data_IF_104102204683
#
_entry.id   IF_104102204683
#
_cell.length_a   1.000
_cell.length_b   1.000
_cell.length_c   1.000
_cell.angle_alpha   90.00
_cell.angle_beta   90.00
_cell.angle_gamma   90.00
#
_symmetry.space_group_name_H-M   'P 1'
#
loop_
_entity.id
_entity.type
_entity.pdbx_description
1 polymer ?
#
# COMPACT_ATOMS: atom_id res chain seq x y z
N UNK A 1 25.95 18.17 -8.60
CA UNK A 1 25.56 19.27 -9.14
C UNK A 1 24.49 20.10 -8.82
N UNK A 2 24.40 21.09 -7.69
CA UNK A 2 22.99 22.18 -6.82
C UNK A 2 22.32 22.17 -8.07
N UNK A 3 21.41 22.82 -7.68
CA UNK A 3 20.23 22.81 -8.41
C UNK A 3 20.29 24.20 -8.91
N UNK A 4 20.94 25.12 -8.52
CA UNK A 4 21.19 26.60 -8.40
C UNK A 4 22.27 26.25 -9.67
N UNK A 5 23.45 25.38 -9.97
CA UNK A 5 24.47 25.47 -10.89
C UNK A 5 23.49 24.93 -12.21
N UNK A 6 22.26 23.67 -12.29
CA UNK A 6 21.85 23.27 -13.28
C UNK A 6 21.00 24.09 -13.82
N UNK A 7 20.18 25.49 -12.81
CA UNK A 7 19.64 26.13 -13.75
C UNK A 7 20.41 27.22 -14.78
N UNK A 8 21.66 27.37 -13.89
CA UNK A 8 22.87 28.11 -14.66
C UNK A 8 23.28 27.76 -15.55
N UNK A 9 23.76 26.51 -15.50
CA UNK A 9 23.94 25.43 -16.96
C UNK A 9 22.81 25.66 -18.53
N UNK A 10 21.37 25.24 -17.66
CA UNK A 10 20.74 25.60 -18.67
C UNK A 10 20.41 26.62 -19.34
N UNK A 11 20.88 28.07 -18.70
CA UNK A 11 20.44 29.38 -18.87
C UNK A 11 21.88 29.76 -20.01
N UNK A 12 22.79 29.29 -19.54
CA UNK A 12 23.94 29.13 -20.85
C UNK A 12 23.61 28.64 -21.90
N UNK A 13 23.03 27.25 -22.24
CA UNK A 13 22.80 26.32 -23.32
C UNK A 13 21.69 27.44 -24.14
N UNK A 14 20.52 28.08 -23.42
CA UNK A 14 20.09 28.59 -23.93
C UNK A 14 20.26 30.18 -25.02
N UNK A 15 21.23 30.68 -23.53
CA UNK A 15 22.03 31.96 -24.55
C UNK A 15 23.24 31.27 -25.21
N UNK A 16 23.62 30.52 -25.49
CA UNK A 16 24.65 30.09 -26.47
C UNK A 16 24.08 29.33 -28.16
N UNK A 17 22.79 28.63 -28.13
CA UNK A 17 21.65 28.41 -28.78
C UNK A 17 21.66 26.85 -28.79
N UNK A 18 22.67 26.27 -27.69
CA UNK A 18 23.08 24.41 -27.31
C UNK A 18 21.14 24.35 -27.01
N UNK A 19 20.58 24.97 -27.27
CA UNK A 19 18.63 24.26 -26.75
C UNK A 19 18.07 23.86 -28.27
N UNK A 20 19.37 23.94 -29.51
CA UNK A 20 18.60 23.69 -30.49
C UNK A 20 18.94 21.88 -30.59
N UNK A 21 19.88 21.54 -30.06
CA UNK A 21 20.46 19.92 -29.82
C UNK A 21 20.10 19.04 -28.99
N UNK A 22 18.90 18.41 -29.58
CA UNK A 22 18.16 17.19 -28.94
C UNK A 22 19.38 16.49 -28.05
N UNK A 23 20.21 15.97 -28.31
CA UNK A 23 21.40 15.46 -27.00
C UNK A 23 21.13 16.44 -25.89
N UNK A 24 22.05 17.77 -26.10
CA UNK A 24 21.25 18.42 -24.97
C UNK A 24 19.97 18.62 -23.77
N UNK A 25 19.36 18.11 -24.61
CA UNK A 25 17.75 18.42 -24.53
C UNK A 25 17.65 17.45 -23.78
N UNK A 26 18.06 16.61 -23.95
CA UNK A 26 17.69 14.90 -23.24
C UNK A 26 18.43 14.93 -22.14
N UNK A 27 19.75 15.23 -22.17
CA UNK A 27 20.63 15.31 -20.74
C UNK A 27 20.09 16.17 -19.99
N UNK A 28 19.37 17.72 -20.28
CA UNK A 28 18.44 18.71 -19.32
C UNK A 28 17.46 17.90 -18.63
N UNK A 29 16.52 17.25 -19.39
CA UNK A 29 15.23 16.47 -18.85
C UNK A 29 15.98 15.48 -17.63
N UNK A 30 16.78 14.47 -17.81
CA UNK A 30 17.25 13.69 -17.23
C UNK A 30 17.91 14.23 -15.72
N UNK A 31 18.79 15.04 -15.88
CA UNK A 31 19.66 16.24 -15.36
C UNK A 31 18.05 16.92 -13.78
N UNK A 32 17.41 17.26 -14.16
CA UNK A 32 16.01 17.89 -13.74
C UNK A 32 15.26 17.52 -13.13
N UNK A 33 14.98 16.04 -13.38
CA UNK A 33 13.84 15.12 -13.28
C UNK A 33 14.88 14.03 -12.53
N UNK A 34 16.07 13.73 -12.15
CA UNK A 34 17.22 13.21 -10.89
C UNK A 34 17.14 14.09 -9.71
N UNK A 35 16.61 15.20 -10.34
CA UNK A 35 16.75 16.77 -8.95
C UNK A 35 15.49 17.04 -8.21
N UNK A 36 14.21 16.20 -9.11
CA UNK A 36 12.84 16.24 -8.58
C UNK A 36 12.39 17.11 -9.18
N UNK A 37 13.06 18.42 -9.72
CA UNK A 37 12.12 19.21 -10.75
C UNK A 37 11.41 18.67 -11.86
N UNK A 38 10.26 17.85 -11.50
CA UNK A 38 9.85 17.65 -12.46
C UNK A 38 9.44 18.77 -13.64
N UNK A 39 8.46 19.72 -12.89
CA UNK A 39 8.59 20.98 -13.62
C UNK A 39 9.15 21.83 -14.81
N UNK A 40 11.00 21.82 -13.90
CA UNK A 40 11.77 22.20 -15.13
C UNK A 40 11.73 21.00 -16.47
N UNK A 41 11.68 19.98 -16.14
CA UNK A 41 11.72 18.84 -17.16
C UNK A 41 10.71 18.61 -17.78
N UNK A 42 9.46 18.67 -17.14
CA UNK A 42 8.21 19.30 -18.40
C UNK A 42 8.30 20.34 -19.06
N UNK A 43 9.14 21.32 -18.86
CA UNK A 43 9.46 22.59 -19.42
C UNK A 43 10.38 22.53 -20.90
N UNK A 44 11.53 21.56 -20.56
CA UNK A 44 12.21 21.69 -21.90
C UNK A 44 11.54 20.56 -22.69
N UNK A 45 11.69 19.45 -21.89
CA UNK A 45 10.72 18.77 -22.53
C UNK A 45 9.86 18.85 -24.13
N UNK A 46 8.74 19.67 -23.37
CA UNK A 46 8.08 20.59 -24.40
C UNK A 46 8.41 21.50 -25.12
N UNK A 47 9.51 21.93 -25.10
CA UNK A 47 10.63 22.45 -25.90
C UNK A 47 11.17 22.17 -27.13
N UNK A 48 11.66 21.01 -27.19
CA UNK A 48 12.16 19.86 -27.91
C UNK A 48 10.89 20.20 -29.18
N UNK A 49 11.81 20.17 -30.34
CA UNK A 49 10.86 20.10 -31.53
C UNK A 49 10.87 18.25 -31.88
N UNK A 50 12.14 17.70 -31.93
CA UNK A 50 12.19 16.38 -31.99
C UNK A 50 12.69 15.57 -30.72
N UNK A 51 11.72 14.62 -30.44
CA UNK A 51 11.75 13.58 -29.30
C UNK A 51 11.91 12.50 -30.06
N UNK A 52 13.13 11.49 -29.33
CA UNK A 52 13.49 10.52 -29.45
C UNK A 52 13.31 9.38 -28.01
N UNK A 53 13.63 7.88 -28.44
CA UNK A 53 13.40 7.24 -26.76
C UNK A 53 13.90 7.24 -25.57
N UNK A 54 14.93 8.22 -25.78
CA UNK A 54 16.25 8.70 -24.48
C UNK A 54 15.26 10.03 -23.90
N UNK A 55 14.40 10.59 -24.89
CA UNK A 55 13.39 12.13 -24.24
C UNK A 55 12.47 11.50 -23.65
N UNK A 56 11.95 10.19 -24.06
CA UNK A 56 10.56 9.73 -23.10
C UNK A 56 11.40 9.39 -21.85
N UNK A 57 12.28 8.30 -22.16
CA UNK A 57 12.88 7.28 -21.29
C UNK A 57 13.31 8.40 -19.94
N UNK A 58 14.05 9.35 -20.04
CA UNK A 58 14.35 10.19 -19.20
C UNK A 58 12.94 11.34 -18.60
N UNK A 59 11.90 11.52 -19.32
CA UNK A 59 11.43 12.04 -18.62
C UNK A 59 10.63 10.88 -18.09
N UNK A 60 9.60 9.71 -18.69
CA UNK A 60 9.00 8.82 -17.95
C UNK A 60 9.72 8.29 -16.36
N UNK A 61 10.67 7.72 -16.83
CA UNK A 61 11.71 7.45 -15.72
C UNK A 61 11.59 8.27 -14.39
N UNK A 62 12.01 9.89 -14.76
CA UNK A 62 11.79 10.57 -13.98
C UNK A 62 10.68 10.64 -13.10
N UNK A 63 9.35 10.83 -13.70
CA UNK A 63 8.28 10.98 -13.25
C UNK A 63 8.39 9.37 -12.43
N UNK A 64 8.61 8.26 -12.26
CA UNK A 64 8.32 7.08 -11.56
C UNK A 64 8.86 7.03 -10.61
N UNK A 65 10.38 7.84 -11.02
CA UNK A 65 11.22 7.65 -9.17
C UNK A 65 10.63 9.22 -8.79
N UNK A 66 10.07 9.84 -8.88
CA UNK A 66 9.99 11.34 -8.10
C UNK A 66 8.20 10.98 -7.71
N UNK A 67 7.71 9.58 -7.41
CA UNK A 67 6.38 9.28 -7.05
C UNK A 67 4.84 10.21 -7.71
N UNK A 68 5.52 10.44 -9.20
CA UNK A 68 4.90 11.42 -10.09
C UNK A 68 4.25 10.35 -11.26
N UNK A 69 3.31 9.00 -10.53
CA UNK A 69 3.22 7.91 -10.99
C UNK A 69 2.50 8.22 -12.28
N UNK A 70 1.38 8.69 -12.44
CA UNK A 70 0.27 9.00 -12.98
C UNK A 70 0.57 9.88 -14.15
N UNK A 71 1.51 11.25 -14.18
CA UNK A 71 2.08 11.59 -15.24
C UNK A 71 3.28 10.68 -15.78
N UNK A 72 4.01 9.81 -15.09
CA UNK A 72 4.73 8.91 -15.62
C UNK A 72 3.31 7.54 -16.74
N UNK A 73 2.59 7.61 -16.14
CA UNK A 73 2.16 6.63 -17.47
C UNK A 73 1.67 7.48 -18.41
N UNK A 74 0.74 8.58 -18.13
CA UNK A 74 0.48 9.86 -19.16
C UNK A 74 1.40 9.66 -20.21
N UNK A 75 2.54 10.27 -20.08
CA UNK A 75 4.02 10.56 -21.02
C UNK A 75 4.05 8.99 -21.52
N UNK A 76 4.03 7.76 -21.09
CA UNK A 76 3.74 6.48 -21.62
C UNK A 76 2.99 6.13 -22.18
N UNK A 77 2.30 6.86 -22.39
CA UNK A 77 0.55 6.68 -23.18
C UNK A 77 1.11 7.46 -24.50
N UNK A 78 1.31 9.01 -24.09
CA UNK A 78 1.67 9.78 -25.42
C UNK A 78 2.97 9.10 -26.16
N UNK A 79 3.97 8.47 -25.45
CA UNK A 79 5.28 7.84 -26.36
C UNK A 79 4.83 6.87 -27.07
N UNK A 80 3.57 6.17 -26.78
CA UNK A 80 3.12 4.99 -27.91
C UNK A 80 2.42 5.83 -28.85
N UNK A 81 1.43 6.84 -28.53
CA UNK A 81 0.73 7.63 -29.76
C UNK A 81 1.69 8.21 -30.58
N UNK A 82 2.78 8.83 -29.95
CA UNK A 82 3.98 9.16 -30.78
C UNK A 82 4.24 8.22 -31.58
N UNK A 83 4.13 6.97 -31.69
CA UNK A 83 4.79 5.68 -32.51
C UNK A 83 6.20 5.60 -31.70
N UNK A 84 6.37 5.66 -30.50
CA UNK A 84 7.74 5.61 -30.38
C UNK A 84 7.95 4.50 -29.48
N UNK A 85 8.64 3.28 -29.70
CA UNK A 85 8.51 2.19 -29.01
C UNK A 85 9.42 1.98 -27.67
N UNK A 86 8.69 1.35 -26.57
CA UNK A 86 9.43 2.01 -25.04
C UNK A 86 10.23 0.90 -25.20
N UNK A 87 11.54 1.17 -24.34
CA UNK A 87 12.54 0.26 -24.35
C UNK A 87 12.21 -0.17 -22.74
N UNK A 88 12.95 -1.46 -22.18
CA UNK A 88 13.04 -2.36 -20.51
C UNK A 88 13.60 -1.04 -19.57
N UNK A 89 13.86 0.05 -19.72
CA UNK A 89 13.79 0.99 -18.77
C UNK A 89 12.42 1.35 -18.74
N UNK A 90 11.96 2.27 -19.30
CA UNK A 90 10.35 2.88 -19.34
C UNK A 90 9.20 1.67 -19.32
N UNK A 91 9.68 0.12 -19.05
CA UNK A 91 8.40 -0.88 -19.31
C UNK A 91 8.62 -1.22 -17.55
N UNK A 92 10.00 -1.12 -17.03
CA UNK A 92 9.99 -1.25 -15.22
C UNK A 92 9.39 0.01 -14.55
N UNK A 93 9.84 1.27 -15.06
CA UNK A 93 9.38 2.35 -14.61
C UNK A 93 7.77 1.93 -14.36
N UNK A 94 6.57 1.53 -15.56
CA UNK A 94 5.62 2.20 -15.90
C UNK A 94 4.99 0.66 -14.66
N UNK A 95 5.71 -0.35 -14.83
CA UNK A 95 5.00 -1.52 -14.12
C UNK A 95 5.48 -1.38 -12.28
N UNK A 96 7.06 -0.45 -12.41
CA UNK A 96 6.15 0.14 -10.93
C UNK A 96 5.25 1.21 -10.71
N UNK A 97 5.34 2.02 -11.51
CA UNK A 97 4.34 3.38 -11.56
C UNK A 97 2.38 2.28 -11.26
N UNK A 98 2.24 1.10 -12.09
CA UNK A 98 1.16 0.37 -11.80
C UNK A 98 1.15 -0.50 -10.46
N UNK A 99 2.48 -0.45 -9.64
CA UNK A 99 2.40 -1.04 -8.50
C UNK A 99 1.97 -0.37 -7.58
N UNK A 100 2.06 0.95 -7.93
CA UNK A 100 2.37 1.91 -6.42
C UNK A 100 0.77 2.29 -6.61
N UNK A 101 0.19 2.41 -8.22
CA UNK A 101 -0.74 3.16 -7.84
C UNK A 101 -2.31 1.64 -8.24
N UNK A 102 -1.47 0.65 -7.99
CA UNK A 102 -2.44 -0.97 -7.68
C UNK A 102 -3.45 -1.00 -9.28
N UNK A 103 -2.69 -0.84 -10.06
CA UNK A 103 -3.14 -0.20 -11.19
C UNK A 103 -3.04 -2.12 -12.02
N UNK A 104 -3.82 -3.41 -11.78
CA UNK A 104 -3.31 -4.57 -12.21
C UNK A 104 -3.92 -4.52 -13.76
N UNK A 105 -4.82 -4.35 -14.15
CA UNK A 105 -5.18 -4.12 -15.53
C UNK A 105 -4.29 -3.42 -16.73
N UNK A 106 -4.19 -2.51 -15.91
CA UNK A 106 -2.94 -1.63 -16.98
C UNK A 106 -1.44 -2.44 -17.06
N UNK A 107 -0.86 -2.77 -15.84
CA UNK A 107 0.14 -3.91 -16.03
C UNK A 107 -0.27 -4.99 -16.39
N UNK A 108 -1.08 -5.29 -16.42
CA UNK A 108 -0.94 -6.88 -17.41
C UNK A 108 -1.18 -5.93 -18.72
N UNK A 109 -1.56 -5.22 -19.18
CA UNK A 109 -1.53 -4.94 -21.03
C UNK A 109 0.02 -4.46 -21.30
N UNK A 110 0.53 -4.10 -20.15
CA UNK A 110 2.10 -3.26 -20.11
C UNK A 110 2.65 -4.80 -19.99
N UNK A 111 2.51 -5.87 -19.53
CA UNK A 111 3.05 -7.28 -19.33
C UNK A 111 2.83 -7.86 -20.67
N UNK A 112 1.80 -7.86 -21.53
CA UNK A 112 1.57 -8.56 -22.62
C UNK A 112 2.52 -7.52 -24.30
N UNK A 113 2.44 -6.23 -23.93
CA UNK A 113 3.05 -5.69 -24.41
C UNK A 113 4.62 -6.10 -24.47
N UNK A 114 5.48 -5.94 -23.32
CA UNK A 114 6.57 -6.76 -23.27
C UNK A 114 7.24 -7.87 -23.83
N UNK A 115 5.90 -8.56 -23.09
CA UNK A 115 6.38 -9.97 -24.11
C UNK A 115 5.71 -10.11 -25.86
N UNK A 116 4.99 -9.41 -26.74
CA UNK A 116 5.25 -9.16 -27.87
C UNK A 116 6.38 -8.63 -28.33
N UNK A 117 7.17 -7.54 -28.00
CA UNK A 117 8.32 -6.67 -28.13
C UNK A 117 10.02 -7.93 -28.15
N UNK A 118 9.30 -9.18 -27.58
CA UNK A 118 10.58 -10.13 -27.37
C UNK A 118 11.73 -9.79 -26.17
N UNK A 119 11.33 -8.65 -25.06
CA UNK A 119 11.96 -8.44 -24.61
C UNK A 119 12.13 -9.05 -22.84
N UNK A 120 11.18 -10.41 -22.94
CA UNK A 120 10.70 -11.14 -22.07
C UNK A 120 12.00 -11.41 -21.17
N UNK A 121 13.50 -11.53 -21.25
CA UNK A 121 14.87 -11.71 -20.89
C UNK A 121 15.47 -10.86 -20.23
N UNK A 122 14.68 -9.78 -19.95
CA UNK A 122 15.22 -8.63 -19.15
C UNK A 122 14.67 -8.76 -17.29
N UNK A 123 15.87 -8.90 -16.93
CA UNK A 123 15.70 -9.25 -15.00
C UNK A 123 15.17 -7.98 -14.32
N UNK A 124 15.42 -6.90 -14.87
CA UNK A 124 14.88 -5.45 -14.30
C UNK A 124 13.37 -5.57 -14.46
N UNK A 125 12.73 -6.07 -16.06
CA UNK A 125 11.82 -5.72 -16.04
C UNK A 125 10.72 -7.36 -15.09
N UNK A 126 11.90 -8.16 -15.56
CA UNK A 126 10.79 -9.70 -14.54
C UNK A 126 10.80 -8.89 -12.73
N UNK A 127 11.89 -8.25 -12.34
CA UNK A 127 11.74 -7.88 -11.06
C UNK A 127 10.40 -6.86 -10.95
N UNK A 128 10.30 -6.41 -11.91
CA UNK A 128 9.48 -5.10 -11.97
C UNK A 128 7.76 -5.71 -11.89
N UNK A 129 8.01 -7.07 -12.78
CA UNK A 129 6.53 -7.62 -13.08
C UNK A 129 5.84 -8.21 -11.64
N UNK A 130 6.93 -9.14 -10.95
CA UNK A 130 6.62 -10.17 -9.75
C UNK A 130 6.10 -8.61 -8.70
N UNK A 131 6.79 -7.66 -8.59
CA UNK A 131 6.31 -6.76 -7.45
C UNK A 131 5.35 -5.96 -8.22
N UNK A 132 4.86 -5.91 -9.20
CA UNK A 132 3.86 -4.85 -9.78
C UNK A 132 2.54 -6.25 -9.55
N UNK A 133 2.51 -7.22 -10.06
CA UNK A 133 1.17 -8.59 -9.66
C UNK A 133 1.50 -8.62 -8.34
N UNK A 134 2.28 -8.55 -7.53
CA UNK A 134 2.06 -8.72 -6.01
C UNK A 134 1.57 -7.77 -5.20
N UNK A 135 1.86 -6.58 -5.45
CA UNK A 135 1.25 -4.94 -4.75
C UNK A 135 -0.05 -4.89 -5.59
N UNK A 136 -0.54 -5.98 -6.90
CA UNK A 136 -1.81 -5.87 -7.36
C UNK A 136 -2.63 -6.57 -6.49
N UNK A 137 -2.43 -7.42 -5.63
CA UNK A 137 -3.28 -8.51 -4.78
C UNK A 137 -3.48 -9.82 -5.91
N UNK A 138 -2.00 -9.93 -7.10
CA UNK A 138 -2.14 -10.76 -8.02
C UNK A 138 -0.86 -11.90 -7.71
N UNK A 139 -1.10 -12.41 -6.06
CA UNK A 139 -0.08 -12.85 -6.24
C UNK A 139 0.59 -14.65 -7.07
N UNK A 140 -0.72 -14.83 -7.36
CA UNK A 140 -0.65 -16.27 -8.36
C UNK A 140 0.16 -15.71 -9.96
N UNK A 141 -0.25 -14.61 -10.42
CA UNK A 141 0.18 -13.96 -11.10
C UNK A 141 2.00 -14.05 -11.19
N UNK A 142 2.57 -13.12 -10.12
CA UNK A 142 3.66 -12.81 -9.23
C UNK A 142 4.54 -14.43 -9.48
N UNK A 143 3.80 -15.48 -8.94
CA UNK A 143 4.63 -16.34 -8.76
C UNK A 143 4.75 -17.21 -10.49
N UNK A 144 3.99 -16.87 -11.52
CA UNK A 144 4.50 -17.67 -12.23
C UNK A 144 4.76 -17.02 -13.35
N UNK A 145 5.36 -15.12 -13.07
CA UNK A 145 6.23 -14.61 -13.71
C UNK A 145 8.15 -14.96 -13.26
N UNK A 146 7.83 -15.26 -11.73
CA UNK A 146 9.47 -15.77 -11.00
C UNK A 146 9.27 -17.52 -11.39
N UNK A 147 8.68 -17.89 -11.67
CA UNK A 147 8.65 -19.18 -12.22
C UNK A 147 9.52 -19.41 -13.66
N UNK A 148 8.91 -18.48 -14.11
CA UNK A 148 9.36 -18.16 -15.86
C UNK A 148 10.89 -17.57 -15.80
N UNK A 149 11.32 -16.74 -14.51
CA UNK A 149 12.67 -16.19 -15.24
C UNK A 149 13.71 -17.41 -14.69
N UNK A 150 14.87 -16.84 -15.31
CA UNK A 150 16.12 -18.11 -15.31
C UNK A 150 16.81 -17.61 -14.51
N UNK A 151 17.40 -15.99 -14.15
CA UNK A 151 18.07 -15.44 -12.93
C UNK A 151 17.26 -14.71 -12.58
N UNK A 152 17.25 -15.16 -11.01
CA UNK A 152 17.21 -14.45 -9.81
C UNK A 152 18.02 -14.04 -8.76
N UNK A 153 17.61 -12.68 -8.51
CA UNK A 153 18.49 -11.95 -7.82
C UNK A 153 17.93 -12.15 -5.87
N UNK A 154 18.57 -11.09 -5.97
CA UNK A 154 18.01 -10.29 -4.04
C UNK A 154 16.91 -9.76 -4.43
N UNK A 155 16.76 -8.82 -5.37
CA UNK A 155 15.56 -8.08 -5.75
C UNK A 155 14.07 -8.91 -5.98
N UNK A 156 14.46 -10.10 -7.10
CA UNK A 156 13.70 -11.04 -7.10
C UNK A 156 13.02 -11.10 -6.12
N UNK A 157 13.82 -12.02 -5.15
CA UNK A 157 13.39 -13.17 -4.32
C UNK A 157 12.69 -11.86 -2.97
N UNK A 158 13.02 -11.24 -2.84
CA UNK A 158 12.85 -10.27 -1.66
C UNK A 158 11.02 -9.19 -2.26
N UNK A 159 10.89 -8.94 -3.52
CA UNK A 159 9.65 -8.64 -3.89
C UNK A 159 9.32 -9.66 -3.75
N UNK A 160 8.83 -11.23 -3.61
CA UNK A 160 8.19 -12.39 -3.35
C UNK A 160 8.02 -12.24 -2.40
N UNK A 161 8.46 -11.94 -1.17
CA UNK A 161 8.55 -12.38 0.40
C UNK A 161 7.88 -11.11 0.06
N UNK A 162 8.12 -10.08 0.41
CA UNK A 162 7.39 -8.93 0.78
C UNK A 162 5.92 -8.78 0.39
N UNK A 163 5.70 -9.29 -1.27
CA UNK A 163 4.30 -9.71 -1.68
C UNK A 163 3.51 -10.67 -0.83
N UNK A 164 4.28 -11.84 -0.42
CA UNK A 164 3.77 -13.10 0.49
C UNK A 164 3.30 -12.19 1.48
N UNK A 165 4.18 -11.31 2.40
CA UNK A 165 3.39 -11.13 3.58
C UNK A 165 2.37 -9.90 3.65
N UNK A 166 2.61 -9.13 2.65
CA UNK A 166 1.52 -8.00 2.35
C UNK A 166 0.16 -8.76 1.36
N UNK A 167 0.32 -9.83 1.32
CA UNK A 167 -0.82 -10.60 0.82
C UNK A 167 -1.60 -11.47 1.70
N UNK A 168 -1.21 -11.33 3.05
CA UNK A 168 -2.29 -11.78 4.36
C UNK A 168 -0.84 -13.31 4.14
N UNK A 169 -0.55 -13.69 3.34
CA UNK A 169 0.48 -14.86 3.61
C UNK A 169 1.76 -15.36 3.81
N UNK A 170 1.97 -14.89 5.32
CA UNK A 170 2.80 -14.40 6.21
C UNK A 170 3.85 -15.71 6.43
N UNK A 171 3.16 -17.22 6.25
CA UNK A 171 3.93 -18.28 6.42
C UNK A 171 4.87 -18.23 5.07
N UNK A 172 3.63 -18.68 4.30
CA UNK A 172 4.77 -18.52 2.84
C UNK A 172 5.57 -17.31 2.45
N UNK A 173 5.60 -16.19 2.87
CA UNK A 173 6.84 -15.10 2.87
C UNK A 173 8.21 -15.97 3.20
N UNK A 174 8.15 -16.82 4.90
CA UNK A 174 9.48 -17.63 5.23
C UNK A 174 9.74 -18.34 4.80
N UNK A 175 9.34 -19.61 3.75
CA UNK A 175 9.39 -20.54 3.13
C UNK A 175 10.22 -19.68 1.44
N UNK A 176 9.49 -18.69 1.14
CA UNK A 176 10.69 -18.39 -0.13
C UNK A 176 12.25 -17.30 0.45
N UNK A 177 12.21 -17.23 2.02
CA UNK A 177 13.33 -16.70 2.47
C UNK A 177 14.19 -18.23 2.36
N UNK A 178 13.82 -19.15 3.29
CA UNK A 178 14.16 -20.61 3.00
C UNK A 178 14.73 -21.18 1.40
N UNK A 179 13.59 -21.00 0.83
CA UNK A 179 14.70 -20.98 -0.82
C UNK A 179 15.37 -20.04 -1.37
N UNK A 180 15.38 -18.45 -0.84
CA UNK A 180 16.31 -17.88 -1.10
C UNK A 180 17.65 -18.03 -0.83
N UNK A 181 18.11 -18.65 0.59
CA UNK A 181 18.73 -19.04 1.13
C UNK A 181 19.71 -20.46 0.71
N UNK A 182 18.56 -21.03 0.37
CA UNK A 182 19.15 -22.55 -0.44
C UNK A 182 19.39 -22.06 -1.83
N UNK A 183 19.27 -20.98 -2.37
CA UNK A 183 20.12 -21.15 -3.75
C UNK A 183 21.17 -19.72 -3.59
N UNK A 184 21.65 -19.59 -2.32
CA UNK A 184 22.91 -18.93 -2.17
C UNK A 184 22.62 -17.57 -2.47
N UNK A 185 21.78 -17.29 -2.41
CA UNK A 185 21.10 -15.57 -2.64
C UNK A 185 21.07 -15.06 -1.23
N UNK A 186 21.98 -13.71 -0.83
CA UNK A 186 21.86 -13.44 0.49
C UNK A 186 21.00 -12.31 0.77
N UNK A 187 20.41 -12.40 1.76
CA UNK A 187 19.32 -11.40 2.09
C UNK A 187 19.81 -10.21 2.32
N UNK A 188 19.05 -9.27 2.49
CA UNK A 188 19.79 -7.61 2.13
C UNK A 188 18.85 -7.06 3.26
N UNK A 189 18.81 -5.58 3.85
CA UNK A 189 17.61 -5.18 4.84
C UNK A 189 16.36 -4.81 4.40
N UNK A 190 15.88 -4.97 3.03
CA UNK A 190 14.36 -5.06 2.54
C UNK A 190 13.83 -6.39 2.49
N UNK A 191 14.99 -7.14 2.36
CA UNK A 191 14.65 -8.81 3.27
C UNK A 191 13.98 -8.41 4.36
N UNK A 192 14.51 -8.15 4.59
CA UNK A 192 14.42 -8.57 6.79
C UNK A 192 13.26 -7.38 6.71
N UNK A 193 12.60 -6.40 6.35
CA UNK A 193 11.83 -5.58 6.71
C UNK A 193 10.36 -6.54 6.32
N UNK A 194 10.49 -7.15 5.02
CA UNK A 194 9.38 -8.25 4.61
C UNK A 194 9.44 -9.39 5.06
N UNK A 195 9.99 -9.78 6.15
CA UNK A 195 10.60 -11.06 7.12
C UNK A 195 8.83 -10.20 8.24
N UNK A 196 9.94 -8.88 8.86
CA UNK A 196 9.31 -8.78 9.82
C UNK A 196 8.12 -8.57 9.68
N UNK A 197 7.62 -8.11 8.65
CA UNK A 197 6.52 -7.59 8.32
C UNK A 197 5.13 -8.64 8.36
N UNK A 198 5.88 -9.87 7.86
CA UNK A 198 5.04 -10.97 7.84
C UNK A 198 4.73 -11.95 9.29
N UNK A 199 5.91 -11.97 10.00
CA UNK A 199 6.19 -12.06 11.21
C UNK A 199 5.15 -11.17 12.02
N UNK A 200 4.66 -9.96 11.83
CA UNK A 200 3.67 -9.11 12.71
C UNK A 200 2.68 -9.48 12.56
N UNK A 201 2.56 -9.64 11.45
CA UNK A 201 1.03 -10.15 10.66
C UNK A 201 0.65 -11.75 10.48
N UNK A 202 1.45 -12.49 11.33
CA UNK A 202 0.97 -13.39 11.76
C UNK A 202 1.55 -14.41 13.02
N UNK A 203 1.83 -13.35 14.04
CA UNK A 203 1.73 -13.82 15.09
C UNK A 203 3.13 -14.07 15.54
N UNK A 204 4.02 -14.47 15.11
CA UNK A 204 5.95 -15.14 14.63
C UNK A 204 6.61 -14.79 15.61
N UNK A 205 6.46 -14.03 17.16
CA UNK A 205 7.19 -13.47 17.84
C UNK A 205 8.86 -13.76 17.69
N UNK A 206 8.52 -15.19 17.70
CA UNK A 206 9.79 -15.91 18.33
C UNK A 206 10.98 -16.01 16.67
N UNK A 207 9.90 -16.13 15.59
CA UNK A 207 10.83 -16.13 13.91
C UNK A 207 11.41 -14.09 13.81
N UNK A 208 10.61 -13.82 14.22
CA UNK A 208 11.12 -12.20 14.32
C UNK A 208 12.36 -11.66 14.97
N UNK A 209 12.31 -12.13 16.32
CA UNK A 209 13.75 -12.26 16.92
C UNK A 209 14.52 -12.61 16.29
N UNK A 210 14.56 -14.00 16.02
CA UNK A 210 15.81 -14.69 15.06
C UNK A 210 16.26 -13.75 14.10
N UNK A 211 15.51 -13.21 13.14
CA UNK A 211 15.71 -12.69 12.18
C UNK A 211 16.16 -11.48 12.27
N UNK A 212 15.74 -10.91 13.42
CA UNK A 212 16.49 -9.21 13.89
C UNK A 212 17.86 -9.53 14.42
N UNK A 213 17.90 -10.93 15.20
CA UNK A 213 19.17 -10.96 15.86
C UNK A 213 20.23 -11.63 14.65
N UNK A 214 19.74 -12.34 13.71
CA UNK A 214 20.84 -12.75 12.54
C UNK A 214 21.60 -11.36 11.21
N UNK A 215 19.83 -10.68 11.52
CA UNK A 215 20.77 -9.44 10.61
C UNK A 215 21.85 -9.04 11.15
N UNK A 216 21.84 -8.50 12.30
CA UNK A 216 23.11 -7.96 12.48
C UNK A 216 24.37 -9.13 13.06
N UNK A 217 24.32 -10.32 13.50
CA UNK A 217 25.14 -11.13 13.45
C UNK A 217 25.88 -12.03 12.90
N UNK A 218 24.96 -12.32 11.81
CA UNK A 218 25.11 -13.04 10.43
C UNK A 218 25.47 -12.59 9.10
N UNK A 219 24.12 -11.17 9.21
CA UNK A 219 24.52 -10.66 7.85
C UNK A 219 25.41 -9.43 8.11
N UNK A 220 25.49 -8.43 9.07
CA UNK A 220 26.12 -7.53 9.53
C UNK A 220 25.43 -6.01 8.72
N UNK A 221 23.97 -6.38 9.07
CA UNK A 221 23.17 -4.96 8.14
C UNK A 221 22.69 -4.97 9.83
N UNK A 222 22.70 -3.93 9.99
CA UNK A 222 22.15 -2.72 11.09
C UNK A 222 20.62 -2.88 11.34
N UNK A 223 20.09 -2.76 12.17
CA UNK A 223 18.41 -2.48 12.14
C UNK A 223 18.19 -1.20 12.15
N UNK A 224 17.26 -0.82 11.09
CA UNK A 224 16.92 0.48 11.11
C UNK A 224 15.44 0.52 11.32
N UNK A 225 14.49 1.82 11.49
CA UNK A 225 13.63 2.50 12.01
C UNK A 225 12.77 1.05 11.88
N UNK A 226 12.51 0.60 10.51
CA UNK A 226 11.38 0.41 9.54
C UNK A 226 11.47 -0.92 10.25
N UNK A 227 12.77 -1.73 10.55
CA UNK A 227 12.68 -2.91 11.55
C UNK A 227 11.97 -2.79 12.83
N UNK A 228 12.08 -1.95 13.65
CA UNK A 228 12.02 -1.73 14.90
C UNK A 228 10.22 -1.90 15.29
N UNK A 229 9.79 -0.72 13.30
CA UNK A 229 8.66 -1.00 13.39
C UNK A 229 7.62 -2.12 13.05
N UNK A 230 8.14 -2.62 12.38
CA UNK A 230 7.52 -4.14 12.21
C UNK A 230 7.83 -4.63 13.99
N UNK A 231 8.79 -5.33 14.45
CA UNK A 231 8.74 -5.79 15.62
C UNK A 231 8.15 -4.87 16.24
N UNK A 232 7.86 -3.84 17.01
CA UNK A 232 7.06 -2.87 17.81
C UNK A 232 5.58 -2.96 17.73
N UNK A 233 5.27 -3.17 16.36
CA UNK A 233 3.84 -3.50 15.86
C UNK A 233 3.53 -5.20 16.04
N UNK A 234 4.45 -6.07 16.19
CA UNK A 234 4.23 -7.58 15.87
C UNK A 234 4.13 -7.51 17.70
N UNK A 235 4.72 -6.87 18.56
CA UNK A 235 4.81 -7.24 19.78
C UNK A 235 3.48 -6.87 20.47
N UNK A 236 3.27 -5.13 20.36
CA UNK A 236 1.87 -4.51 20.47
C UNK A 236 0.47 -5.47 20.23
N UNK A 237 0.81 -6.65 19.28
CA UNK A 237 -0.30 -6.91 18.60
C UNK A 237 -0.35 -8.65 19.44
N UNK A 238 0.79 -8.79 19.84
CA UNK A 238 0.99 -10.38 20.53
C UNK A 238 0.30 -10.06 22.11
N UNK A 239 -0.17 -8.57 22.97
CA UNK A 239 0.09 -8.55 24.03
C UNK A 239 0.96 -8.09 24.24
N UNK A 240 2.27 -7.85 24.21
CA UNK A 240 3.59 -7.36 24.38
C UNK A 240 4.02 -6.21 24.75
N UNK A 241 3.10 -5.09 25.73
CA UNK A 241 3.14 -4.02 24.99
C UNK A 241 4.69 -3.15 26.11
N UNK A 242 4.96 -4.03 27.25
CA UNK A 242 5.85 -3.58 28.07
C UNK A 242 7.28 -4.09 27.17
N UNK A 243 7.29 -5.01 26.70
CA UNK A 243 8.31 -5.21 25.62
C UNK A 243 8.68 -4.49 24.38
N UNK A 244 7.78 -3.65 23.79
CA UNK A 244 7.75 -3.17 22.81
C UNK A 244 8.14 -1.89 23.35
N UNK A 245 7.58 -1.14 24.59
CA UNK A 245 8.34 0.05 25.08
C UNK A 245 9.65 -0.32 25.41
N UNK A 246 10.17 -0.97 26.41
CA UNK A 246 11.74 -1.50 26.18
C UNK A 246 12.19 -1.54 24.81
N UNK A 247 11.65 -1.90 23.97
CA UNK A 247 12.27 -2.04 22.61
C UNK A 247 13.07 -0.91 21.94
N UNK A 248 11.38 0.03 21.92
CA UNK A 248 11.81 0.85 21.80
C UNK A 248 12.62 2.04 22.47
N UNK A 249 12.62 1.76 23.80
CA UNK A 249 13.64 2.41 24.46
C UNK A 249 15.56 2.52 24.08
N UNK A 250 15.04 0.92 23.84
CA UNK A 250 16.94 0.38 23.98
C UNK A 250 17.13 0.96 22.06
N UNK A 251 16.46 1.59 21.28
CA UNK A 251 16.79 1.81 20.09
C UNK A 251 17.80 2.45 19.95
N UNK A 252 18.95 1.45 19.25
CA UNK A 252 20.31 2.44 18.49
C UNK A 252 20.21 3.53 17.62
N UNK A 253 18.59 3.61 17.08
CA UNK A 253 19.04 5.12 15.69
C UNK A 253 17.71 5.73 16.37
N UNK A 254 17.35 7.02 15.90
CA UNK A 254 16.51 7.67 16.20
C UNK A 254 15.00 7.19 16.00
N UNK A 255 13.64 6.89 16.58
CA UNK A 255 12.49 6.73 16.28
C UNK A 255 11.68 7.44 15.53
N UNK A 256 11.39 7.00 14.21
CA UNK A 256 10.72 7.76 13.00
C UNK A 256 9.25 7.68 13.66
N UNK A 257 8.62 8.77 12.36
CA UNK A 257 7.00 8.43 12.58
C UNK A 257 6.64 6.86 12.20
N UNK A 258 7.10 6.36 11.23
CA UNK A 258 6.53 4.35 11.70
C UNK A 258 6.95 4.12 12.42
N UNK A 259 7.57 4.23 13.47
CA UNK A 259 8.04 3.30 15.11
C UNK A 259 6.74 3.94 15.85
N UNK A 260 7.00 5.61 15.85
CA UNK A 260 5.72 5.69 17.08
C UNK A 260 4.36 5.29 16.23
N UNK A 261 4.19 5.59 15.11
CA UNK A 261 2.27 4.95 14.45
C UNK A 261 2.50 3.38 14.87
N UNK A 262 3.49 2.84 14.51
CA UNK A 262 3.24 1.61 15.13
C UNK A 262 3.40 0.96 16.60
N UNK A 263 3.78 1.98 17.56
CA UNK A 263 3.59 2.02 18.93
C UNK A 263 2.27 3.02 19.66
N UNK A 264 1.62 3.83 19.12
CA UNK A 264 0.80 4.29 19.18
C UNK A 264 -0.34 3.20 19.16
N UNK A 265 -0.46 2.44 18.00
CA UNK A 265 -1.25 1.66 17.16
C UNK A 265 -1.59 0.38 18.80
N UNK A 266 -0.28 0.10 19.21
CA UNK A 266 -0.29 -0.46 20.41
C UNK A 266 -0.68 -0.33 21.49
N UNK A 267 -0.60 0.98 21.82
CA UNK A 267 -0.95 1.84 22.94
C UNK A 267 -2.56 1.68 22.79
N UNK A 268 -3.12 1.60 21.83
CA UNK A 268 -4.32 1.77 21.43
C UNK A 268 -5.32 0.27 21.77
N UNK A 269 -4.68 -0.60 21.48
CA UNK A 269 -5.22 -1.94 21.28
C UNK A 269 -5.44 -2.43 22.89
N UNK A 270 -4.20 -2.26 23.64
CA UNK A 270 -3.58 -2.46 25.27
C UNK A 270 -5.34 -1.10 26.04
N UNK A 271 -4.85 -0.15 25.58
CA UNK A 271 -5.89 0.65 26.28
C UNK A 271 -5.03 1.77 26.93
N UNK A 272 -3.48 2.10 26.91
CA UNK A 272 -2.66 2.23 27.79
C UNK A 272 -2.60 3.83 27.22
N UNK A 273 -3.02 4.70 27.89
CA UNK A 273 -3.68 6.35 27.57
C UNK A 273 -1.94 6.91 27.68
N UNK A 274 -1.52 6.88 28.71
CA UNK A 274 0.34 7.17 29.34
C UNK A 274 0.92 7.02 28.42
N UNK A 275 1.22 5.70 28.08
CA UNK A 275 2.04 5.89 26.65
C UNK A 275 1.45 6.15 25.21
N UNK A 276 0.01 6.14 25.00
CA UNK A 276 -0.08 6.46 23.61
C UNK A 276 -0.29 8.15 23.76
N UNK A 277 -0.29 8.69 25.10
CA UNK A 277 -0.38 10.31 25.21
C UNK A 277 1.08 10.14 24.27
N UNK A 278 2.16 9.70 25.10
CA UNK A 278 3.85 10.06 24.62
C UNK A 278 3.75 9.81 23.42
N UNK A 279 3.68 8.71 22.70
CA UNK A 279 3.34 8.20 21.17
C UNK A 279 2.86 9.40 19.97
N UNK A 280 1.62 9.90 20.54
CA UNK A 280 1.04 10.71 19.91
C UNK A 280 1.50 12.56 20.14
N UNK A 281 2.05 12.63 21.19
CA UNK A 281 3.09 13.52 21.18
C UNK A 281 4.25 13.97 20.30
N UNK A 282 5.05 12.94 20.00
CA UNK A 282 6.13 12.81 19.07
C UNK A 282 5.93 13.13 17.79
N UNK A 283 4.55 12.10 17.43
CA UNK A 283 3.92 12.28 16.11
C UNK A 283 3.47 13.61 15.64
N UNK A 284 3.18 14.63 16.53
CA UNK A 284 2.49 15.71 16.75
C UNK A 284 3.99 16.56 16.08
N UNK A 285 5.00 15.98 15.97
CA UNK A 285 6.23 17.20 15.97
C UNK A 285 6.98 16.25 14.59
N UNK A 286 7.29 14.84 14.48
CA UNK A 286 7.70 14.77 13.34
C UNK A 286 6.18 14.61 12.29
N UNK A 287 5.51 14.44 12.20
CA UNK A 287 4.52 14.85 10.80
C UNK A 287 3.07 15.78 11.39
N UNK A 288 3.67 16.99 12.12
CA UNK A 288 2.50 17.90 12.21
C UNK A 288 1.28 18.35 11.35
N UNK A 289 0.95 17.81 9.78
CA UNK A 289 -0.28 17.97 9.53
C UNK A 289 -0.58 16.46 9.50
N UNK A 290 -0.38 15.26 9.78
CA UNK A 290 -1.02 14.37 10.04
C UNK A 290 -2.15 14.03 10.90
N UNK A 291 -3.21 13.58 10.21
CA UNK A 291 -4.42 13.31 11.55
C UNK A 291 -4.63 12.00 12.02
N UNK A 292 -3.97 10.75 11.76
CA UNK A 292 -3.77 9.77 12.52
C UNK A 292 -3.51 9.89 13.74
N UNK A 293 -2.60 10.94 14.44
CA UNK A 293 -2.29 10.72 15.81
C UNK A 293 -3.40 11.29 16.69
N UNK A 294 -3.85 12.44 16.48
CA UNK A 294 -5.25 12.92 16.74
C UNK A 294 -6.46 12.02 16.57
N UNK A 295 -6.96 11.63 16.03
CA UNK A 295 -7.86 10.57 15.54
C UNK A 295 -7.71 9.13 16.38
N UNK A 296 -6.39 8.79 16.83
CA UNK A 296 -6.05 7.79 17.81
C UNK A 296 -6.72 8.13 18.95
N UNK A 297 -5.70 9.27 19.28
CA UNK A 297 -5.49 9.23 20.93
C UNK A 297 -7.13 10.16 21.35
N UNK A 298 -7.58 10.71 20.31
CA UNK A 298 -9.53 11.13 20.85
C UNK A 298 -9.70 10.00 20.47
N UNK A 299 -9.57 8.77 20.17
CA UNK A 299 -10.78 7.76 20.41
C UNK A 299 -10.48 6.59 21.22
N UNK A 300 -9.08 6.99 21.96
CA UNK A 300 -8.71 5.94 23.03
C UNK A 300 -9.16 7.04 24.29
N UNK A 301 -8.79 8.25 24.19
CA UNK A 301 -9.88 9.24 25.36
C UNK A 301 -11.05 8.87 25.87
N UNK A 302 -12.38 8.60 24.34
CA UNK A 302 -13.28 8.02 24.28
C UNK A 302 -13.22 6.69 25.15
N UNK A 303 -12.76 5.98 24.55
CA UNK A 303 -12.76 4.40 24.94
C UNK A 303 -12.42 4.11 26.71
N UNK A 304 -11.94 5.57 27.15
CA UNK A 304 -11.68 5.51 28.05
C UNK A 304 -12.77 6.81 29.20
N UNK A 305 -13.86 6.55 28.74
CA UNK A 305 -14.93 7.96 29.36
C UNK A 305 -14.41 9.47 29.49
N UNK A 306 -13.32 9.69 28.77
CA UNK A 306 -12.62 10.83 29.12
C UNK A 306 -12.91 11.89 27.95
N UNK A 307 -14.42 12.12 27.90
CA UNK A 307 -15.01 12.64 27.21
C UNK A 307 -14.61 14.32 26.76
N UNK A 308 -14.01 15.00 27.67
CA UNK A 308 -13.26 16.62 27.83
C UNK A 308 -12.11 16.82 26.67
N UNK A 309 -11.46 14.86 27.14
CA UNK A 309 -9.87 15.16 26.65
C UNK A 309 -9.73 14.70 25.49
N UNK A 310 -10.83 13.98 24.81
CA UNK A 310 -10.93 13.66 23.66
C UNK A 310 -11.68 14.83 23.01
N UNK A 311 -12.53 15.12 23.35
CA UNK A 311 -13.25 16.92 22.54
C UNK A 311 -12.12 17.85 22.18
N UNK A 312 -10.88 17.97 23.13
CA UNK A 312 -9.90 18.79 23.44
C UNK A 312 -8.74 18.39 22.55
N UNK A 313 -9.00 17.49 22.19
CA UNK A 313 -7.61 16.55 21.13
C UNK A 313 -7.96 17.13 19.39
N UNK A 314 -9.85 16.73 19.02
CA UNK A 314 -10.45 17.56 18.19
C UNK A 314 -10.46 18.63 18.25
N UNK A 315 -10.47 19.75 18.94
CA UNK A 315 -10.45 21.27 18.91
C UNK A 315 -8.94 21.34 18.53
N UNK A 316 -7.84 20.56 18.93
CA UNK A 316 -7.13 20.70 18.38
C UNK A 316 -6.02 20.43 16.83
N UNK A 317 -6.58 19.38 16.52
CA UNK A 317 -6.71 18.86 15.50
C UNK A 317 -7.57 20.22 14.26
N UNK A 318 -8.41 20.58 14.48
CA UNK A 318 -8.95 21.34 13.57
C UNK A 318 -8.33 23.19 14.05
N UNK A 319 -8.24 23.58 15.14
CA UNK A 319 -7.24 24.67 15.23
C UNK A 319 -5.88 25.10 14.11
N UNK A 320 -5.73 23.54 13.95
CA UNK A 320 -4.47 23.29 13.19
C UNK A 320 -4.56 22.96 11.69
N UNK A 321 -5.92 23.01 11.31
CA UNK A 321 -6.59 23.02 9.70
C UNK A 321 -6.35 21.40 9.40
N UNK A 322 -6.40 20.78 10.38
CA UNK A 322 -6.19 18.84 9.81
C UNK A 322 -7.74 18.85 9.70
N UNK A 323 -7.61 17.86 8.90
CA UNK A 323 -9.26 17.16 8.69
C UNK A 323 -8.81 16.16 8.79
N UNK A 324 -10.04 15.14 9.14
CA UNK A 324 -10.03 13.31 9.11
C UNK A 324 -10.45 13.27 7.93
N UNK A 325 -10.29 12.50 6.91
CA UNK A 325 -10.43 11.50 5.90
C UNK A 325 -11.47 10.78 5.88
N UNK A 326 -12.57 10.73 5.20
CA UNK A 326 -13.53 9.79 5.82
C UNK A 326 -13.24 8.33 4.74
N UNK A 327 -13.54 7.55 6.12
CA UNK A 327 -13.13 6.04 5.31
C UNK A 327 -14.19 5.34 3.86
N UNK A 328 -13.43 5.35 2.61
CA UNK A 328 -14.11 5.07 1.39
C UNK A 328 -13.04 3.52 0.78
N UNK A 329 -14.51 2.86 0.27
CA UNK A 329 -13.94 1.95 -0.63
C UNK A 329 -14.42 1.76 -1.93
N UNK A 330 -13.69 1.55 -2.60
CA UNK A 330 -13.94 1.03 -4.27
C UNK A 330 -13.70 0.29 -4.88
N UNK A 331 -14.26 0.07 -6.31
CA UNK A 331 -13.91 -0.72 -6.92
C UNK A 331 -14.36 -0.05 -8.63
N UNK A 332 -12.51 -0.99 -9.05
CA UNK A 332 -12.57 -0.42 -10.45
C UNK A 332 -13.20 -1.31 -11.39
N UNK A 333 -13.93 -1.15 -12.58
CA UNK A 333 -14.66 -1.87 -13.22
C UNK A 333 -15.01 -1.41 -14.48
N UNK A 334 -14.93 -1.77 -16.11
CA UNK A 334 -14.61 -1.34 -17.14
C UNK A 334 -13.99 0.19 -17.19
N UNK A 335 -13.10 0.53 -16.44
CA UNK A 335 -12.25 1.61 -16.36
C UNK A 335 -13.13 2.76 -15.52
N UNK A 336 -13.95 2.47 -15.05
CA UNK A 336 -14.95 3.70 -14.12
C UNK A 336 -14.61 2.82 -12.44
N UNK A 337 -14.17 4.12 -11.68
CA UNK A 337 -14.27 4.23 -10.38
C UNK A 337 -15.49 4.59 -9.67
N UNK A 338 -15.97 3.02 -8.89
CA UNK A 338 -17.57 3.68 -8.78
C UNK A 338 -16.61 3.61 -7.16
N UNK A 339 -17.17 4.70 -6.28
CA UNK A 339 -16.36 5.14 -4.78
C UNK A 339 -18.15 4.99 -4.04
N UNK A 340 -17.65 4.31 -2.50
CA UNK A 340 -18.82 4.19 -1.51
C UNK A 340 -18.03 4.78 -0.28
N UNK A 341 -18.91 5.98 0.27
CA UNK A 341 -19.04 5.90 1.68
C UNK A 341 -19.58 5.51 2.45
N UNK A 342 -19.50 5.06 3.97
CA UNK A 342 -20.66 4.59 4.95
C UNK A 342 -22.24 5.29 4.83
N UNK A 343 -22.81 4.57 4.46
CA UNK A 343 -24.01 5.22 4.66
C UNK A 343 -24.59 5.76 3.21
N UNK A 344 -23.69 5.62 2.27
CA UNK A 344 -23.72 6.39 0.99
C UNK A 344 -24.91 6.30 0.17
N UNK A 345 -25.38 7.13 -0.80
CA UNK A 345 -26.86 7.11 -0.90
C UNK A 345 -26.45 7.53 -2.48
N UNK A 346 -25.15 8.38 -2.65
CA UNK A 346 -24.82 9.15 -4.19
C UNK A 346 -25.04 8.36 -4.98
N UNK A 347 -24.74 7.01 -4.90
CA UNK A 347 -24.64 6.04 -6.26
C UNK A 347 -25.91 5.81 -7.17
N UNK A 348 -25.86 6.32 -8.75
CA UNK A 348 -27.03 5.79 -9.21
C UNK A 348 -27.91 4.84 -8.97
N UNK A 349 -27.03 3.47 -8.82
CA UNK A 349 -27.45 2.52 -8.55
C UNK A 349 -27.70 1.84 -7.20
N UNK A 350 -28.54 2.92 -6.40
CA UNK A 350 -28.64 3.06 -4.73
C UNK A 350 -28.88 2.15 -4.30
N UNK A 351 -30.76 1.64 -4.77
CA UNK A 351 -32.05 1.07 -4.61
C UNK A 351 -31.24 -0.33 -4.85
N UNK A 352 -31.11 -0.71 -5.66
CA UNK A 352 -30.04 -2.25 -6.21
C UNK A 352 -28.80 -2.63 -4.97
N UNK A 353 -28.50 -1.90 -4.78
CA UNK A 353 -27.18 -1.98 -3.85
C UNK A 353 -27.80 -2.24 -2.33
N UNK A 354 -28.55 -1.47 -2.05
CA UNK A 354 -29.12 -1.46 -0.40
C UNK A 354 -30.17 -2.89 -0.59
N UNK A 355 -30.87 -2.76 -1.50
CA UNK A 355 -31.42 -4.31 -1.40
C UNK A 355 -30.85 -6.13 -1.58
N UNK A 356 -29.57 -6.08 -2.14
CA UNK A 356 -28.55 -6.33 -2.34
C UNK A 356 -27.71 -6.57 -0.73
N UNK A 357 -27.55 -5.73 -0.15
CA UNK A 357 -26.73 -5.27 1.12
C UNK A 357 -27.80 -6.00 2.47
N UNK A 358 -28.93 -5.79 2.37
CA UNK A 358 -29.61 -6.63 3.15
C UNK A 358 -29.87 -8.21 2.75
N UNK A 359 -29.90 -8.13 1.66
CA UNK A 359 -30.09 -9.86 1.19
C UNK A 359 -29.02 -10.51 1.92
N UNK A 360 -27.66 -9.86 1.27
CA UNK A 360 -26.47 -10.30 1.88
C UNK A 360 -26.30 -10.57 3.29
N UNK A 361 -26.79 -9.45 3.94
CA UNK A 361 -26.22 -9.41 5.77
C UNK A 361 -27.58 -10.13 6.32
N UNK A 362 -28.44 -10.72 5.75
CA UNK A 362 -29.31 -11.72 5.64
C UNK A 362 -28.54 -13.41 5.83
N UNK A 363 -28.39 -13.45 4.84
CA UNK A 363 -27.80 -14.58 4.01
C UNK A 363 -26.29 -15.15 5.40
N UNK A 364 -25.71 -13.89 5.18
CA UNK A 364 -24.62 -14.17 6.19
C UNK A 364 -24.81 -14.44 7.93
N UNK A 365 -26.41 -13.96 7.87
CA UNK A 365 -26.41 -14.08 9.41
C UNK A 365 -27.09 -15.46 9.99
N UNK A 366 -27.58 -15.72 8.62
CA UNK A 366 -28.36 -17.65 8.77
C UNK A 366 -27.10 -18.57 8.94
N UNK A 367 -25.82 -17.85 8.14
CA UNK A 367 -24.48 -18.86 8.16
C UNK A 367 -23.57 -18.56 9.52
N UNK A 368 -24.70 -17.74 10.36
CA UNK A 368 -23.65 -17.60 11.45
C UNK A 368 -22.84 -16.33 12.10
N UNK A 369 -22.62 -15.33 11.20
CA UNK A 369 -22.37 -14.29 11.00
C UNK A 369 -23.04 -13.26 12.53
N UNK A 370 -22.44 -13.17 13.66
CA UNK A 370 -22.64 -12.22 14.55
C UNK A 370 -21.99 -10.57 14.36
N UNK A 371 -23.15 -9.43 14.30
CA UNK A 371 -22.37 -7.96 14.39
C UNK A 371 -21.35 -7.90 15.08
N UNK A 372 -20.15 -7.37 15.62
CA UNK A 372 -19.61 -7.08 16.63
C UNK A 372 -19.58 -5.27 17.12
N UNK A 373 -20.96 -4.97 17.95
CA UNK A 373 -21.24 -3.70 18.74
C UNK A 373 -19.72 -3.06 18.90
N UNK A 374 -18.53 -3.26 19.03
CA UNK A 374 -17.59 -2.86 19.72
C UNK A 374 -17.09 -1.72 18.98
N UNK A 375 -17.21 -2.56 17.19
CA UNK A 375 -16.80 -1.05 16.06
C UNK A 375 -17.66 -0.14 15.93
N UNK A 376 -18.64 0.11 16.61
CA UNK A 376 -19.21 1.03 16.80
C UNK A 376 -18.64 2.20 17.59
N UNK A 377 -18.50 3.41 17.31
CA UNK A 377 -18.11 4.07 18.18
C UNK A 377 -18.55 5.32 18.84
N UNK A 378 -20.28 5.12 18.51
CA UNK A 378 -21.07 6.91 18.26
C UNK A 378 -21.94 6.08 19.25
N UNK A 379 -22.53 7.08 20.16
CA UNK A 379 -23.32 6.62 21.61
C UNK A 379 -24.43 6.89 20.33
N UNK A 380 -24.73 5.39 20.10
CA UNK A 380 -25.94 4.80 19.47
C UNK A 380 -26.89 4.22 20.51
N UNK A 381 -27.85 3.70 20.42
CA UNK A 381 -28.27 2.58 20.33
C UNK A 381 -28.32 1.27 19.86
N UNK A 382 -28.90 0.11 20.43
CA UNK A 382 -28.00 -0.74 19.71
C UNK A 382 -28.36 -1.30 18.35
N UNK A 383 -29.75 -0.97 17.99
CA UNK A 383 -29.99 -0.93 16.96
C UNK A 383 -29.55 -0.27 16.15
N UNK A 384 -29.54 1.12 16.42
CA UNK A 384 -28.47 2.36 15.30
C UNK A 384 -27.06 1.52 14.92
N UNK A 385 -26.32 1.15 16.27
CA UNK A 385 -25.01 0.47 15.78
C UNK A 385 -25.30 -0.45 15.13
N UNK A 386 -25.96 -1.70 15.08
CA UNK A 386 -26.40 -1.96 14.16
C UNK A 386 -26.64 -2.20 12.67
N UNK A 387 -27.13 -0.81 12.21
CA UNK A 387 -27.57 -0.31 10.93
C UNK A 387 -26.24 0.47 10.55
N UNK A 388 -25.60 0.67 11.68
CA UNK A 388 -24.59 1.68 10.95
C UNK A 388 -23.30 0.57 10.44
N UNK A 389 -23.01 -0.38 11.61
CA UNK A 389 -22.26 -1.51 10.68
C UNK A 389 -22.54 -1.96 9.66
N UNK A 390 -23.89 -2.20 9.80
CA UNK A 390 -24.27 -3.17 8.45
C UNK A 390 -23.97 -1.89 6.72
N UNK A 391 -23.97 -1.24 6.92
CA UNK A 391 -23.45 -0.07 5.68
C UNK A 391 -22.50 0.46 5.63
N UNK A 392 -21.47 0.08 6.40
CA UNK A 392 -19.95 0.18 6.09
C UNK A 392 -19.63 0.06 4.49
N UNK A 393 -19.12 1.40 4.27
CA UNK A 393 -18.38 1.22 2.72
C UNK A 393 -18.38 0.08 1.92
N UNK A 394 -17.18 -0.49 2.60
CA UNK A 394 -16.96 -2.18 2.28
C UNK A 394 -17.93 -3.53 1.62
N UNK A 395 -19.13 -3.21 2.70
CA UNK A 395 -20.22 -4.13 2.45
C UNK A 395 -20.95 -3.68 1.27
N UNK A 396 -20.70 -2.43 1.18
CA UNK A 396 -21.45 -1.50 -0.43
C UNK A 396 -21.02 -2.14 -1.35
N UNK A 397 -19.63 -1.46 -1.33
CA UNK A 397 -18.42 -1.86 -2.34
C UNK A 397 -18.79 -3.75 -3.30
N UNK A 398 -18.99 -4.22 -1.67
CA UNK A 398 -19.23 -5.71 -2.12
C UNK A 398 -20.57 -6.30 -2.70
N UNK A 399 -21.68 -5.69 -2.10
CA UNK A 399 -23.12 -5.33 -2.34
C UNK A 399 -22.99 -5.47 -4.04
N UNK A 400 -22.63 -3.74 -4.56
CA UNK A 400 -22.42 -3.39 -5.78
C UNK A 400 -21.70 -4.78 -6.78
N UNK A 401 -20.40 -4.92 -6.24
CA UNK A 401 -19.39 -6.20 -6.82
C UNK A 401 -20.18 -7.40 -7.05
N UNK A 402 -20.68 -7.36 -6.04
CA UNK A 402 -21.99 -9.10 -6.12
C UNK A 402 -23.12 -8.90 -6.98
N UNK A 403 -23.65 -7.54 -7.90
CA UNK A 403 -24.18 -6.92 -8.49
C UNK A 403 -23.95 -7.21 -10.36
N UNK A 404 -22.85 -6.74 -10.73
CA UNK A 404 -22.19 -6.51 -11.52
C UNK A 404 -20.57 -7.03 -11.97
N UNK A 405 -19.74 -7.84 -11.36
CA UNK A 405 -18.93 -8.53 -11.50
C UNK A 405 -19.16 -10.15 -11.49
N UNK A 406 -18.99 -10.59 -12.77
CA UNK A 406 -19.44 -11.71 -13.05
C UNK A 406 -19.11 -12.96 -11.87
N UNK A 407 -19.58 -14.10 -12.35
CA UNK A 407 -19.68 -15.28 -11.44
C UNK A 407 -18.50 -15.98 -12.28
N UNK A 408 -17.27 -16.46 -10.85
CA UNK A 408 -16.37 -16.87 -11.17
C UNK A 408 -15.20 -15.85 -10.89
N UNK A 409 -15.64 -14.43 -11.39
CA UNK A 409 -14.43 -13.80 -11.65
C UNK A 409 -14.37 -13.07 -10.40
N UNK A 410 -13.21 -12.59 -9.81
CA UNK A 410 -12.82 -12.41 -8.34
C UNK A 410 -13.07 -11.00 -7.97
N UNK A 411 -13.64 -10.77 -7.25
CA UNK A 411 -14.42 -9.26 -6.53
C UNK A 411 -13.10 -8.40 -5.76
N UNK A 412 -12.48 -7.52 -6.68
CA UNK A 412 -11.35 -6.73 -5.83
C UNK A 412 -11.94 -5.39 -5.53
N UNK A 413 -11.99 -4.82 -3.71
CA UNK A 413 -11.91 -3.76 -3.31
C UNK A 413 -11.05 -3.33 -2.72
N UNK A 414 -11.04 -1.75 -3.01
CA UNK A 414 -10.22 -1.56 -2.32
C UNK A 414 -10.77 -0.18 -0.60
N UNK A 415 -9.74 -0.44 0.15
CA UNK A 415 -9.99 0.77 1.33
C UNK A 415 -8.39 1.61 1.54
N UNK A 416 -8.92 2.92 1.75
CA UNK A 416 -8.07 4.02 2.32
C UNK A 416 -7.31 3.62 3.48
N UNK A 417 -8.59 3.06 4.33
CA UNK A 417 -8.01 2.96 6.31
C UNK A 417 -8.19 1.65 6.19
N UNK A 418 -7.66 0.84 7.32
CA UNK A 418 -7.78 -0.55 7.88
C UNK A 418 -9.47 -0.91 8.01
N UNK A 419 -9.43 -2.58 7.39
CA UNK A 419 -10.69 -2.75 7.69
C UNK A 419 -11.11 -2.95 9.08
N UNK A 420 -12.28 -2.75 8.94
CA UNK A 420 -13.02 -2.99 10.82
C UNK A 420 -12.67 -4.57 11.27
N UNK A 421 -12.63 -5.39 11.92
CA UNK A 421 -12.77 -6.59 12.45
C UNK A 421 -14.16 -7.33 12.24
N UNK A 422 -15.45 -6.39 12.12
CA UNK A 422 -16.92 -6.99 11.55
C UNK A 422 -16.78 -7.04 10.51
N UNK A 423 -16.16 -5.86 9.62
CA UNK A 423 -16.11 -6.16 7.92
C UNK A 423 -15.65 -6.97 7.62
N UNK A 424 -14.49 -7.31 8.33
CA UNK A 424 -13.26 -8.49 7.68
C UNK A 424 -14.33 -9.88 8.16
N UNK A 425 -14.91 -10.43 9.22
CA UNK A 425 -15.73 -11.11 9.42
C UNK A 425 -16.48 -11.23 8.62
N UNK A 426 -17.55 -10.15 8.24
CA UNK A 426 -18.57 -10.19 7.20
C UNK A 426 -17.83 -10.92 5.99
N UNK A 427 -16.76 -10.51 5.62
CA UNK A 427 -16.35 -10.74 4.08
C UNK A 427 -15.82 -12.32 3.82
N UNK A 428 -15.57 -13.12 5.24
CA UNK A 428 -15.25 -14.28 5.48
C UNK A 428 -16.66 -15.26 5.07
N UNK A 429 -17.91 -14.45 5.80
CA UNK A 429 -18.77 -15.27 5.52
C UNK A 429 -19.58 -14.95 3.80
N UNK A 430 -19.12 -13.98 3.72
CA UNK A 430 -19.95 -13.36 2.48
C UNK A 430 -19.01 -14.20 1.30
N UNK A 431 -18.02 -14.64 1.59
CA UNK A 431 -16.99 -15.31 0.43
C UNK A 431 -17.62 -17.11 0.79
N UNK A 432 -18.05 -17.51 1.50
CA UNK A 432 -18.28 -18.44 1.97
C UNK A 432 -19.88 -18.85 1.53
N UNK A 433 -20.98 -18.32 1.41
CA UNK A 433 -21.98 -17.98 0.84
C UNK A 433 -22.44 -17.97 -0.57
N UNK A 434 -21.84 -16.62 -0.98
CA UNK A 434 -21.18 -16.53 -2.30
C UNK A 434 -21.14 -17.38 -3.08
N UNK A 435 -20.30 -18.27 -2.58
CA UNK A 435 -18.55 -18.66 -3.11
C UNK A 435 -17.82 -18.04 -4.35
N UNK A 436 -17.41 -17.10 -3.82
CA UNK A 436 -16.83 -15.84 -4.37
C UNK A 436 -14.98 -15.40 -3.48
N UNK A 437 -14.31 -15.28 -4.75
CA UNK A 437 -13.36 -14.75 -4.29
C UNK A 437 -13.09 -13.63 -3.90
N UNK A 438 -13.00 -12.96 -2.88
CA UNK A 438 -13.14 -11.57 -1.89
C UNK A 438 -11.68 -10.96 -2.28
N UNK A 439 -11.29 -10.22 -2.72
CA UNK A 439 -9.70 -9.74 -2.51
C UNK A 439 -10.12 -8.17 -2.10
N UNK A 440 -9.41 -7.69 -0.61
CA UNK A 440 -9.76 -6.72 -0.20
C UNK A 440 -8.38 -5.95 0.17
N UNK A 441 -7.98 -5.19 -0.31
CA UNK A 441 -6.70 -4.46 0.07
C UNK A 441 -7.08 -3.39 0.94
N UNK A 442 -6.56 -3.18 2.21
CA UNK A 442 -6.42 -2.18 3.07
C UNK A 442 -5.39 -1.40 3.25
N UNK A 443 -5.47 -0.55 4.37
CA UNK A 443 -4.32 0.48 4.25
C UNK A 443 -2.72 -0.37 4.29
N UNK A 444 -3.61 -1.57 4.97
CA UNK A 444 -1.91 -1.84 5.52
C UNK A 444 -1.18 -3.23 4.58
N UNK A 445 -2.56 -4.07 3.93
CA UNK A 445 -2.20 -5.68 2.96
C UNK A 445 -3.78 -5.84 2.58
N UNK A 446 -3.87 -6.74 1.61
CA UNK A 446 -4.84 -7.45 0.98
C UNK A 446 -5.16 -8.50 2.18
N UNK A 447 -6.64 -9.27 1.78
CA UNK A 447 -7.04 -9.84 2.28
C UNK A 447 -7.97 -10.80 1.57
N UNK A 448 -7.42 -12.34 1.62
CA UNK A 448 -7.91 -12.69 0.27
C UNK A 448 -9.44 -14.09 0.91
N UNK A 449 -9.92 -13.78 0.67
CA UNK A 449 -11.20 -14.34 1.41
C UNK A 449 -12.12 -15.49 0.45
N UNK A 450 -12.09 -16.97 1.01
CA UNK A 450 -12.42 -17.80 0.07
C UNK A 450 -12.72 -18.84 0.54
N UNK A 451 -14.05 -19.26 0.48
CA UNK A 451 -14.80 -20.35 0.90
C UNK A 451 -14.95 -20.26 2.69
N UNK A 452 -14.83 -18.80 2.96
CA UNK A 452 -15.76 -18.65 4.45
C UNK A 452 -13.85 -18.07 5.26
N UNK A 453 -12.67 -18.52 4.63
CA UNK A 453 -11.41 -18.10 4.90
C UNK A 453 -10.83 -16.99 4.38
N UNK A 454 -9.88 -16.61 5.31
CA UNK A 454 -8.71 -15.48 4.90
C UNK A 454 -7.64 -15.55 5.13
N UNK A 455 -6.58 -14.98 3.86
CA UNK A 455 -5.40 -15.35 4.01
C UNK A 455 -4.40 -15.12 4.97
N UNK A 456 -5.19 -14.29 5.63
CA UNK A 456 -4.61 -13.85 6.86
C UNK A 456 -4.41 -15.14 8.44
N UNK A 457 -5.33 -15.84 8.17
CA UNK A 457 -5.54 -16.95 9.29
C UNK A 457 -6.35 -16.03 9.99
N UNK A 458 -7.19 -15.12 10.48
CA UNK A 458 -7.92 -14.85 11.19
C UNK A 458 -6.97 -14.00 12.47
N UNK A 459 -5.66 -13.59 11.73
CA UNK A 459 -4.34 -12.68 12.92
C UNK A 459 -4.41 -11.38 12.07
N UNK A 460 -5.36 -10.36 12.10
CA UNK A 460 -5.92 -9.17 11.85
C UNK A 460 -5.53 -7.85 12.65
#
# INVERSE_FOLDING_TARGET
MDMKNAKSVHCLIIKTGFEAYKLVNNALVDMYAKRGSLGCAFTVFNHMQDKDVISWTSLVTGCAHNGSCEEALKYFCDMRIAGICPDQIVVASILSACAELTLLELGRQVHATFLKFGLGSSLSVGNSLVMMYAKCGSIEDANRVFDSMQVRDVITWTALIVGYAKNGRGKDSLQFYDQMLASGTKPDSITFIGLLFACSHAGLVENARHYIESMNKVYGIQPGPEHYACMIDLLGRSGKLVEAKELLDQMVVEPDATVWKAFLAACRVHGNLELGERAAKNLFELEPKNAMPYVLLSNMYSAAGKWDAAASIRKLMKSRGISKEPGCSWIELNSQVHTFLSEDRGHPRTADIYSKIDEMMLLIKEAGYVPDMNFSLHDLDVEGKQLGLAYHSEKLAVAFALLTVPAGAPIRIFKNLRVCGDCHNAMKYTSGVYLRHIILRDSNRFHHFREGKCSCGDYW
#
